data_IF_287908464705
#
_entry.id   IF_287908464705
#
_cell.length_a   1.000
_cell.length_b   1.000
_cell.length_c   1.000
_cell.angle_alpha   90.00
_cell.angle_beta   90.00
_cell.angle_gamma   90.00
#
_symmetry.space_group_name_H-M   'P 1'
#
loop_
_entity.id
_entity.type
_entity.pdbx_description
1 polymer ?
#
# COMPACT_ATOMS: atom_id res chain seq x y z
N UNK A 1 14.53 7.59 7.81
CA UNK A 1 13.87 6.64 8.27
C UNK A 1 13.26 6.63 9.97
N UNK A 2 12.58 6.18 10.26
CA UNK A 2 12.00 6.77 12.11
C UNK A 2 12.48 5.17 12.32
N UNK A 3 12.21 4.97 13.70
CA UNK A 3 12.29 4.05 14.24
C UNK A 3 14.14 3.21 13.87
N UNK A 4 13.44 1.51 13.58
CA UNK A 4 14.10 0.45 13.24
C UNK A 4 13.56 0.25 11.67
N UNK A 5 12.82 0.89 10.83
CA UNK A 5 12.48 0.40 9.70
C UNK A 5 11.93 -0.65 9.76
N UNK A 6 11.17 -1.32 10.99
CA UNK A 6 10.92 -2.87 10.63
C UNK A 6 9.20 -2.91 10.90
N UNK A 7 8.75 -1.40 11.30
CA UNK A 7 7.54 -1.08 11.43
C UNK A 7 6.26 -1.62 9.82
N UNK A 8 5.66 -2.36 10.32
CA UNK A 8 4.88 -3.24 8.84
C UNK A 8 3.59 -2.66 8.99
N UNK A 9 3.26 -2.27 7.31
CA UNK A 9 2.07 -1.66 7.02
C UNK A 9 1.64 -2.61 5.49
N UNK A 10 0.80 -2.72 5.51
CA UNK A 10 -0.16 -3.26 4.18
C UNK A 10 -0.01 -2.06 2.96
N UNK A 11 0.69 -2.26 2.09
CA UNK A 11 0.68 -1.97 0.63
C UNK A 11 0.01 -2.26 -0.20
N UNK A 12 -1.35 -1.60 -0.52
CA UNK A 12 -2.78 -1.62 -1.18
C UNK A 12 -1.65 -1.14 -3.16
N UNK A 13 -1.96 -1.28 -3.66
CA UNK A 13 -2.33 -0.41 -5.06
C UNK A 13 -3.52 0.34 -5.34
N UNK A 14 -3.27 1.54 -5.68
CA UNK A 14 -5.12 1.97 -5.87
C UNK A 14 -5.27 1.32 -6.95
N UNK A 15 -5.11 0.88 -8.23
CA UNK A 15 -5.44 0.01 -9.13
C UNK A 15 -6.74 -0.95 -8.60
N UNK A 16 -6.12 -1.88 -7.54
CA UNK A 16 -6.70 -2.31 -6.66
C UNK A 16 -7.76 -2.00 -5.48
N UNK A 17 -7.63 -1.34 -4.99
CA UNK A 17 -8.89 -0.28 -4.59
C UNK A 17 -9.79 0.52 -4.98
N UNK A 18 -9.37 0.65 -6.58
CA UNK A 18 -10.46 0.96 -7.41
C UNK A 18 -11.07 0.04 -8.13
N UNK A 19 -10.43 -1.50 -8.02
CA UNK A 19 -11.32 -2.18 -8.58
C UNK A 19 -12.29 -2.92 -7.68
N UNK A 20 -11.49 -3.21 -5.63
CA UNK A 20 -12.70 -3.32 -5.09
C UNK A 20 -13.91 -2.47 -5.03
N UNK A 21 -14.02 -1.12 -5.25
CA UNK A 21 -15.29 -0.28 -5.20
C UNK A 21 -15.58 -0.81 -6.54
N UNK A 22 -15.71 -1.04 -7.50
CA UNK A 22 -16.32 -1.25 -8.62
C UNK A 22 -16.80 -2.50 -8.43
N UNK A 23 -16.50 -3.68 -7.29
CA UNK A 23 -17.11 -4.98 -7.38
C UNK A 23 -17.95 -4.62 -5.84
N UNK A 24 -17.60 -4.13 -5.47
CA UNK A 24 -18.86 -3.61 -4.22
C UNK A 24 -20.04 -2.52 -5.00
N UNK A 25 -19.79 -1.95 -5.99
CA UNK A 25 -20.79 -1.12 -6.37
C UNK A 25 -21.83 -2.30 -7.29
N UNK A 26 -21.05 -2.68 -7.87
CA UNK A 26 -21.86 -3.96 -8.97
C UNK A 26 -21.74 -5.33 -8.39
N UNK A 27 -22.41 -5.75 -7.12
CA UNK A 27 -22.05 -6.59 -6.69
C UNK A 27 -23.77 -7.32 -6.60
N UNK A 28 -24.36 -7.86 -6.69
CA UNK A 28 -25.42 -8.51 -7.07
C UNK A 28 -25.84 -10.34 -6.30
N UNK A 29 -26.42 -10.36 -5.17
CA UNK A 29 -27.01 -9.27 -4.62
C UNK A 29 -25.42 -8.49 -3.87
N UNK A 30 -26.56 -7.31 -3.39
CA UNK A 30 -25.24 -6.59 -2.61
C UNK A 30 -25.00 -7.04 -1.38
N UNK A 31 -23.84 -6.48 -1.18
CA UNK A 31 -22.80 -6.81 -0.43
C UNK A 31 -23.07 -5.55 0.83
N UNK A 32 -23.72 -5.77 1.94
CA UNK A 32 -23.30 -4.79 3.33
C UNK A 32 -22.17 -5.11 4.09
N UNK A 33 -22.07 -4.28 5.10
CA UNK A 33 -20.79 -3.88 6.09
C UNK A 33 -19.66 -3.51 5.80
N UNK A 34 -18.75 -3.60 6.79
CA UNK A 34 -17.32 -2.85 6.59
C UNK A 34 -16.54 -3.90 5.64
N UNK A 35 -15.67 -3.70 4.83
CA UNK A 35 -14.68 -5.06 4.20
C UNK A 35 -13.39 -4.21 4.18
N UNK A 36 -12.23 -4.68 4.72
CA UNK A 36 -10.98 -4.40 4.66
C UNK A 36 -10.33 -4.55 3.25
N UNK A 37 -9.77 -3.59 2.73
CA UNK A 37 -9.15 -3.97 1.40
C UNK A 37 -7.59 -3.31 1.39
N UNK A 38 -7.18 -4.40 1.63
CA UNK A 38 -5.40 -4.66 1.49
C UNK A 38 -4.90 -5.66 0.57
N UNK A 39 -3.52 -5.70 0.44
CA UNK A 39 -3.11 -6.37 -0.15
C UNK A 39 -3.22 -8.17 0.47
N UNK A 40 -2.83 -8.14 1.39
CA UNK A 40 -2.76 -9.38 2.03
C UNK A 40 -1.18 -9.81 2.77
N UNK A 41 -0.12 -9.07 2.27
CA UNK A 41 0.76 -9.32 2.16
C UNK A 41 2.11 -8.20 2.98
N UNK A 42 1.64 -8.33 4.15
CA UNK A 42 2.03 -6.97 4.92
C UNK A 42 3.89 -6.72 4.64
N UNK A 43 4.53 -5.56 4.88
CA UNK A 43 6.26 -5.45 4.62
C UNK A 43 6.07 -4.48 5.19
N UNK A 44 7.56 -4.14 5.58
CA UNK A 44 7.60 -3.20 5.89
C UNK A 44 8.32 -2.02 6.09
N UNK A 45 8.47 -0.88 6.48
CA UNK A 45 8.79 0.25 5.85
C UNK A 45 10.20 0.28 5.26
N UNK A 46 11.29 -0.30 5.68
CA UNK A 46 12.59 -0.59 5.01
C UNK A 46 12.34 -1.40 3.74
N UNK A 47 11.45 -2.41 3.44
CA UNK A 47 11.25 -3.63 2.05
C UNK A 47 10.47 -1.86 1.14
N UNK A 48 9.80 -1.67 1.53
CA UNK A 48 9.17 -0.26 0.72
C UNK A 48 10.61 1.06 0.10
N UNK A 49 11.38 1.72 1.24
CA UNK A 49 12.21 2.23 0.90
C UNK A 49 13.40 1.68 0.16
N UNK A 50 13.76 0.42 0.09
CA UNK A 50 14.43 -0.66 -0.73
C UNK A 50 13.93 -0.54 -2.14
N UNK A 51 12.78 -1.10 -2.31
CA UNK A 51 12.16 -0.74 -3.16
C UNK A 51 11.91 -0.09 -3.66
N UNK A 52 11.40 1.42 -3.56
CA UNK A 52 11.83 2.48 -4.15
C UNK A 52 13.08 2.88 -4.66
N UNK A 53 14.53 2.74 -3.89
CA UNK A 53 15.81 2.95 -4.25
C UNK A 53 15.94 2.01 -5.61
N UNK A 54 15.03 0.86 -6.02
CA UNK A 54 15.58 0.14 -7.04
C UNK A 54 14.87 0.23 -8.22
N UNK A 55 13.50 0.89 -7.63
CA UNK A 55 12.84 1.46 -8.95
C UNK A 55 13.14 2.83 -9.73
N UNK A 56 13.90 3.68 -8.23
CA UNK A 56 14.89 5.05 -9.29
C UNK A 56 15.92 4.85 -9.47
N UNK A 57 16.34 3.40 -9.34
CA UNK A 57 17.90 3.38 -10.41
C UNK A 57 18.95 3.68 -9.40
N UNK A 58 19.93 4.30 -9.49
CA UNK A 58 21.48 4.44 -8.70
C UNK A 58 21.10 5.82 -8.83
N UNK A 59 19.79 6.63 -9.50
CA UNK A 59 19.58 8.28 -8.75
C UNK A 59 19.33 8.69 -7.39
N UNK A 60 18.66 7.92 -6.82
CA UNK A 60 18.28 7.87 -5.20
C UNK A 60 19.62 7.28 -4.40
N UNK A 61 19.43 8.29 -3.21
CA UNK A 61 20.51 7.47 -2.23
C UNK A 61 20.14 6.32 -1.38
N UNK A 62 20.71 5.63 -1.05
CA UNK A 62 20.30 4.83 0.37
C UNK A 62 19.57 4.83 1.03
N UNK A 63 18.36 4.20 1.72
CA UNK A 63 17.78 4.75 3.19
C UNK A 63 18.63 4.26 4.37
N UNK A 64 18.10 5.52 5.08
CA UNK A 64 19.00 5.58 5.97
C UNK A 64 18.10 5.62 7.55
N UNK A 65 18.37 4.75 8.28
CA UNK A 65 18.13 4.23 9.54
C UNK A 65 18.10 5.41 10.48
N UNK A 66 17.23 6.55 10.84
CA UNK A 66 17.93 7.81 11.77
C UNK A 66 17.46 6.82 13.11
N UNK A 67 16.68 6.25 13.58
CA UNK A 67 16.32 6.01 15.19
C UNK A 67 15.28 6.66 15.03
N UNK A 68 14.68 7.70 16.06
CA UNK A 68 13.68 8.68 16.36
C UNK A 68 12.23 7.58 15.98
N UNK A 69 11.35 8.69 16.88
CA UNK A 69 10.20 8.17 16.81
C UNK A 69 8.63 9.30 16.76
N UNK A 70 7.79 8.98 16.40
CA UNK A 70 6.58 10.10 16.95
C UNK A 70 5.38 9.62 17.74
N UNK A 71 5.05 10.26 18.80
CA UNK A 71 4.60 9.59 19.84
C UNK A 71 2.97 9.31 19.45
N UNK A 72 2.16 8.26 19.53
CA UNK A 72 1.54 7.68 18.96
C UNK A 72 1.90 7.00 17.74
N UNK A 73 2.86 6.66 17.17
CA UNK A 73 2.99 5.79 16.21
C UNK A 73 2.59 4.19 16.40
N UNK A 74 1.60 3.72 15.57
CA UNK A 74 1.75 2.16 15.57
C UNK A 74 2.45 1.91 14.97
N UNK A 75 3.18 0.50 16.24
CA UNK A 75 4.11 0.00 15.18
C UNK A 75 3.56 -0.73 14.04
N UNK A 76 3.11 -1.64 13.92
CA UNK A 76 2.15 -2.38 12.83
C UNK A 76 0.52 -2.35 12.56
N UNK A 77 0.38 -2.14 11.99
CA UNK A 77 -0.78 -2.25 11.11
C UNK A 77 -0.90 -2.76 9.63
N UNK A 78 -1.82 -3.39 9.76
CA UNK A 78 -2.03 -4.42 8.44
C UNK A 78 -3.56 -5.10 8.98
N UNK A 79 -4.37 -5.61 7.80
CA UNK A 79 -5.47 -6.15 8.03
C UNK A 79 -6.14 -7.26 7.57
N UNK A 80 -6.84 -8.02 8.16
CA UNK A 80 -7.51 -9.32 7.67
C UNK A 80 -8.70 -9.19 6.45
N UNK A 81 -7.92 -9.78 5.31
CA UNK A 81 -9.00 -9.56 4.27
C UNK A 81 -9.94 -10.43 3.74
N UNK A 82 -9.86 -11.48 4.44
CA UNK A 82 -10.53 -12.47 4.35
C UNK A 82 -12.25 -12.42 3.99
N UNK A 83 -12.78 -11.32 4.52
CA UNK A 83 -14.06 -11.11 4.33
C UNK A 83 -14.37 -10.42 2.68
N UNK A 84 -13.39 -9.74 2.19
CA UNK A 84 -13.07 -9.13 1.18
C UNK A 84 -13.22 -9.97 0.30
N UNK A 85 -12.45 -11.23 0.84
CA UNK A 85 -12.50 -12.19 -0.42
C UNK A 85 -13.37 -13.27 -0.92
N UNK A 86 -14.08 -13.36 0.39
CA UNK A 86 -15.21 -14.45 0.64
C UNK A 86 -16.44 -13.73 0.34
N UNK A 87 -17.15 -12.50 0.41
CA UNK A 87 -18.26 -11.74 0.15
C UNK A 87 -17.59 -10.81 -1.30
N UNK A 88 -16.79 -10.47 -1.88
CA UNK A 88 -16.37 -9.40 -2.93
C UNK A 88 -15.82 -10.45 -3.94
N UNK A 89 -15.41 -11.61 -3.61
CA UNK A 89 -14.18 -12.14 -4.56
C UNK A 89 -12.90 -11.12 -4.72
N UNK A 90 -12.60 -10.44 -3.83
CA UNK A 90 -11.58 -9.65 -4.04
C UNK A 90 -10.67 -10.00 -3.76
N UNK A 91 -9.54 -9.83 -4.42
CA UNK A 91 -8.16 -10.48 -3.82
C UNK A 91 -6.82 -9.56 -4.60
N UNK A 92 -6.22 -8.43 -3.74
CA UNK A 92 -5.29 -7.71 -4.45
C UNK A 92 -4.60 -8.30 -5.68
N UNK A 93 -4.27 -8.04 -7.19
CA UNK A 93 -3.61 -8.65 -8.11
C UNK A 93 -2.43 -7.79 -8.67
N UNK A 94 -2.05 -6.37 -7.83
CA UNK A 94 -0.89 -5.95 -8.57
C UNK A 94 0.41 -6.08 -7.37
N UNK A 95 1.25 -6.82 -7.44
CA UNK A 95 2.51 -7.16 -6.51
C UNK A 95 2.81 -6.02 -6.17
N UNK A 96 3.71 -6.47 -4.66
CA UNK A 96 4.26 -5.20 -4.29
C UNK A 96 5.43 -4.16 -5.53
N UNK A 97 6.45 -5.13 -5.52
CA UNK A 97 7.42 -4.38 -6.28
C UNK A 97 6.74 -4.01 -7.95
N UNK A 98 6.09 -4.69 -8.70
CA UNK A 98 5.64 -3.98 -9.35
C UNK A 98 4.60 -2.28 -9.27
N UNK A 99 4.00 -2.58 -8.36
CA UNK A 99 3.15 -0.73 -7.84
C UNK A 99 4.13 -0.31 -7.12
N UNK A 100 5.41 -0.68 -6.55
CA UNK A 100 6.04 0.43 -6.01
C UNK A 100 7.07 1.08 -7.29
N UNK A 101 7.10 0.26 -8.44
CA UNK A 101 7.65 1.17 -9.90
C UNK A 101 6.96 1.26 -10.26
N UNK A 102 5.64 1.52 -10.40
CA UNK A 102 4.34 2.34 -11.14
C UNK A 102 4.46 3.91 -10.35
N UNK A 103 4.50 2.94 -8.68
CA UNK A 103 4.48 4.91 -8.16
C UNK A 103 5.49 4.97 -8.04
N UNK A 104 6.75 4.56 -8.17
CA UNK A 104 7.89 5.92 -8.60
C UNK A 104 8.09 6.67 -9.62
N UNK A 105 7.34 5.78 -11.01
CA UNK A 105 7.34 6.69 -12.04
C UNK A 105 5.73 7.34 -12.43
N UNK A 106 5.24 7.35 -11.51
CA UNK A 106 3.66 8.15 -11.51
C UNK A 106 3.88 9.63 -11.85
N UNK A 107 2.71 10.33 -12.62
CA UNK A 107 3.52 11.79 -12.86
C UNK A 107 2.49 12.21 -11.81
N UNK A 108 3.39 13.26 -11.18
CA UNK A 108 3.10 14.45 -9.95
C UNK A 108 2.12 14.65 -10.56
N UNK A 109 0.81 15.10 -9.70
CA UNK A 109 0.06 15.66 -9.48
C UNK A 109 0.20 17.91 -10.03
N UNK A 110 -0.14 17.91 -11.12
CA UNK A 110 -0.25 19.65 -11.32
C UNK A 110 -0.96 20.36 -10.27
N UNK A 111 0.51 20.53 -9.61
CA UNK A 111 0.05 21.77 -8.66
C UNK A 111 -1.29 22.73 -8.78
N UNK A 112 -2.15 22.82 -8.35
CA UNK A 112 -3.05 24.67 -8.48
C UNK A 112 -2.53 25.44 -8.40
N UNK A 113 -1.71 25.88 -9.85
CA UNK A 113 -1.35 27.43 -9.36
C UNK A 113 -1.69 28.18 -8.87
N UNK A 114 -1.34 28.64 -7.91
CA UNK A 114 -1.63 29.49 -6.94
C UNK A 114 -1.64 31.23 -7.34
#
# INVERSE_FOLDING_TARGET
MLEDGRQRRDFVHVRDVARANVLALTADPPVTGTLNIASGAPRTVLDLAHALTVATGDAAPAPEVVGGYRTGDVRHVFADTERARTKLGFTASVGFEEGVSDFASAPLRAGAAQ
#
